data_IF_647631529915
#
_entry.id   IF_647631529915
#
_cell.length_a   1.000
_cell.length_b   1.000
_cell.length_c   1.000
_cell.angle_alpha   90.00
_cell.angle_beta   90.00
_cell.angle_gamma   90.00
#
_symmetry.space_group_name_H-M   'P 1'
#
loop_
_entity.id
_entity.type
_entity.pdbx_description
1 polymer ?
#
# COMPACT_ATOMS: atom_id res chain seq x y z
N UNK A 1 -12.69 0.69 -13.75
CA UNK A 1 -13.70 1.83 -13.10
C UNK A 1 -12.62 1.70 -12.08
N UNK A 2 -12.95 3.18 -11.64
CA UNK A 2 -12.16 3.21 -10.48
C UNK A 2 -12.69 3.81 -9.21
N UNK A 3 -12.25 2.78 -8.10
CA UNK A 3 -13.47 2.63 -6.47
C UNK A 3 -11.90 3.35 -5.69
N UNK A 4 -12.75 4.86 -4.88
CA UNK A 4 -12.54 5.04 -3.72
C UNK A 4 -13.30 5.02 -2.66
N UNK A 5 -12.53 4.45 -1.65
CA UNK A 5 -12.69 4.21 -0.19
C UNK A 5 -11.93 4.61 1.07
N UNK A 6 -12.51 5.01 1.90
CA UNK A 6 -12.72 5.55 3.12
C UNK A 6 -12.63 4.36 4.04
N UNK A 7 -11.14 3.44 4.67
CA UNK A 7 -11.14 2.48 5.05
C UNK A 7 -10.56 2.74 6.57
N UNK A 8 -10.78 2.18 7.65
CA UNK A 8 -10.18 2.24 8.97
C UNK A 8 -9.45 1.19 9.56
N UNK A 9 -8.04 1.36 9.68
CA UNK A 9 -7.27 0.55 10.51
C UNK A 9 -6.95 0.93 11.58
N UNK A 10 -7.20 0.31 12.84
CA UNK A 10 -6.92 0.30 14.21
C UNK A 10 -7.50 1.93 14.47
N UNK A 11 -8.52 2.41 14.27
CA UNK A 11 -9.33 3.88 14.00
C UNK A 11 -9.03 4.68 13.73
N UNK A 12 -7.36 4.45 12.85
CA UNK A 12 -7.43 5.75 12.13
C UNK A 12 -7.51 5.45 10.32
N UNK A 13 -8.19 6.38 9.46
CA UNK A 13 -8.23 6.58 8.06
C UNK A 13 -7.49 6.40 7.18
N UNK A 14 -7.82 5.42 6.49
CA UNK A 14 -6.52 4.89 5.35
C UNK A 14 -7.84 4.87 3.56
N UNK A 15 -7.17 6.45 3.04
CA UNK A 15 -7.84 6.09 1.59
C UNK A 15 -7.43 5.31 0.63
N UNK A 16 -8.70 4.51 0.32
CA UNK A 16 -7.89 3.36 -0.43
C UNK A 16 -8.19 3.82 -2.10
N UNK A 17 -7.87 3.87 -2.99
CA UNK A 17 -7.84 3.28 -4.20
C UNK A 17 -7.50 2.24 -5.39
N UNK A 18 -8.87 1.90 -5.96
CA UNK A 18 -8.51 0.66 -6.64
C UNK A 18 -8.92 1.14 -8.09
N UNK A 19 -7.90 0.98 -9.19
CA UNK A 19 -8.04 1.23 -10.81
C UNK A 19 -8.04 -0.71 -11.30
N UNK A 20 -9.58 -0.61 -11.12
CA UNK A 20 -9.58 -2.09 -12.10
C UNK A 20 -8.89 -2.51 -13.54
N UNK A 21 -7.91 -3.58 -13.33
CA UNK A 21 -7.34 -3.98 -14.53
C UNK A 21 -7.29 -3.03 -15.98
N UNK A 22 -6.50 -1.82 -15.52
CA UNK A 22 -6.08 -0.84 -15.98
C UNK A 22 -5.33 -1.19 -16.94
N UNK A 23 -4.42 -2.67 -17.58
CA UNK A 23 -4.46 -3.51 -18.97
C UNK A 23 -4.97 -3.92 -19.37
N UNK A 24 -6.36 -3.73 -19.08
CA UNK A 24 -7.36 -4.28 -19.82
C UNK A 24 -8.15 -6.24 -19.07
N UNK A 25 -8.53 -6.67 -19.63
CA UNK A 25 -9.57 -7.45 -19.04
C UNK A 25 -8.66 -9.03 -18.72
N UNK A 26 -8.54 -9.36 -17.50
CA UNK A 26 -7.31 -10.66 -17.06
C UNK A 26 -6.14 -9.88 -16.52
N UNK A 27 -5.60 -8.74 -16.47
CA UNK A 27 -4.49 -7.99 -15.71
C UNK A 27 -5.02 -7.77 -14.40
N UNK A 28 -4.12 -7.31 -13.59
CA UNK A 28 -4.05 -7.19 -12.23
C UNK A 28 -4.73 -5.86 -12.17
N UNK A 29 -5.35 -5.60 -10.98
CA UNK A 29 -5.81 -4.21 -10.05
C UNK A 29 -4.81 -3.40 -10.14
N UNK A 30 -4.43 -2.59 -9.87
CA UNK A 30 -3.61 -1.45 -9.70
C UNK A 30 -4.63 -1.10 -7.93
N UNK A 31 -3.84 -1.06 -6.96
CA UNK A 31 -4.52 -0.57 -5.69
C UNK A 31 -3.01 0.71 -4.88
N UNK A 32 -3.67 1.28 -4.23
CA UNK A 32 -2.59 1.73 -2.96
C UNK A 32 -3.72 2.44 -1.89
N UNK A 33 -2.78 2.39 -0.47
CA UNK A 33 -3.36 3.01 0.49
C UNK A 33 -2.59 4.16 0.62
N UNK A 34 -3.38 5.21 1.03
CA UNK A 34 -2.91 6.31 1.51
C UNK A 34 -2.71 6.63 2.73
N UNK A 35 -1.62 6.23 3.77
CA UNK A 35 -2.04 6.63 5.21
C UNK A 35 -1.50 8.04 5.32
N UNK A 36 -1.24 8.92 6.58
CA UNK A 36 -0.94 10.16 6.77
C UNK A 36 0.57 10.03 6.53
N UNK A 37 1.82 9.19 6.37
CA UNK A 37 3.06 9.11 6.39
C UNK A 37 3.51 8.57 5.40
N UNK A 38 2.76 8.12 4.95
CA UNK A 38 2.97 7.33 3.38
C UNK A 38 2.10 6.50 2.94
N UNK A 39 2.73 5.42 2.15
CA UNK A 39 1.45 4.74 1.15
C UNK A 39 1.85 3.43 1.09
N UNK A 40 1.01 2.50 1.06
CA UNK A 40 1.01 1.03 0.41
C UNK A 40 0.55 0.45 -0.92
N UNK A 41 1.07 0.29 -1.81
CA UNK A 41 1.19 -0.21 -3.07
C UNK A 41 1.10 -1.57 -3.66
N UNK A 42 0.47 -1.69 -4.04
CA UNK A 42 0.59 -3.36 -5.10
C UNK A 42 1.78 -3.01 -5.80
N UNK A 43 2.22 -4.45 -6.67
CA UNK A 43 3.24 -4.63 -7.35
C UNK A 43 3.37 -3.95 -8.71
N UNK A 44 2.95 -2.96 -8.76
CA UNK A 44 3.01 -1.86 -10.07
C UNK A 44 3.51 -0.57 -9.31
N UNK A 45 3.89 -0.45 -8.28
CA UNK A 45 4.94 0.17 -7.81
C UNK A 45 6.19 0.66 -7.88
N UNK A 46 6.62 1.58 -8.48
CA UNK A 46 8.34 1.74 -8.90
C UNK A 46 9.01 2.01 -8.00
N UNK A 47 9.51 0.79 -7.26
CA UNK A 47 10.26 1.10 -5.71
C UNK A 47 11.45 2.01 -5.88
N UNK A 48 12.46 1.90 -6.95
CA UNK A 48 13.58 2.81 -6.60
C UNK A 48 13.30 4.22 -7.41
N UNK A 49 12.34 4.58 -7.82
CA UNK A 49 11.33 5.84 -8.01
C UNK A 49 11.20 6.28 -6.25
N UNK A 50 10.41 5.43 -5.66
CA UNK A 50 10.07 6.14 -4.45
C UNK A 50 11.30 6.42 -3.50
N UNK A 51 12.24 5.23 -3.93
CA UNK A 51 13.24 5.62 -2.76
C UNK A 51 13.91 7.04 -3.29
N UNK A 52 14.46 7.14 -4.52
CA UNK A 52 14.66 8.25 -5.07
C UNK A 52 14.34 9.50 -4.71
N UNK A 53 12.57 9.56 -4.60
CA UNK A 53 11.82 10.89 -3.28
C UNK A 53 12.01 10.85 -2.74
N UNK A 54 12.44 9.97 -1.71
CA UNK A 54 12.49 9.48 -0.47
C UNK A 54 10.74 9.40 0.49
N UNK A 55 10.04 8.82 -0.38
CA UNK A 55 8.54 8.30 0.29
C UNK A 55 8.58 7.10 0.81
N UNK A 56 8.02 7.36 1.48
CA UNK A 56 7.90 6.07 2.86
C UNK A 56 6.48 5.54 2.59
N UNK A 57 6.98 4.16 1.52
CA UNK A 57 5.81 3.38 0.79
C UNK A 57 6.66 1.83 0.94
N UNK A 58 5.54 1.10 0.63
CA UNK A 58 6.02 -0.88 0.63
C UNK A 58 4.66 -1.30 -0.21
N UNK A 59 4.93 -2.46 -0.22
CA UNK A 59 4.83 -3.07 -1.42
C UNK A 59 3.89 -4.68 -0.71
N UNK A 60 2.39 -4.23 -1.26
CA UNK A 60 1.96 -5.59 -0.89
C UNK A 60 1.43 -5.94 -1.88
N UNK A 61 0.74 -6.76 -2.39
CA UNK A 61 0.02 -7.56 -3.66
C UNK A 61 -1.35 -8.36 -3.03
N UNK A 62 -2.10 -7.93 -4.04
CA UNK A 62 -3.50 -8.02 -3.59
C UNK A 62 -4.43 -7.61 -4.77
N UNK A 63 -5.57 -8.26 -4.72
CA UNK A 63 -6.70 -7.87 -5.60
C UNK A 63 -7.79 -6.88 -5.10
N UNK A 64 -7.66 -6.74 -3.65
CA UNK A 64 -8.79 -5.67 -3.16
C UNK A 64 -8.08 -5.23 -2.08
N UNK A 65 -8.32 -4.35 -1.14
CA UNK A 65 -8.36 -3.43 0.01
C UNK A 65 -8.16 -4.21 1.29
N UNK A 66 -9.19 -5.40 0.96
CA UNK A 66 -9.05 -6.49 2.17
C UNK A 66 -7.97 -7.41 2.30
N UNK A 67 -7.70 -7.74 0.94
CA UNK A 67 -6.22 -8.45 0.94
C UNK A 67 -4.94 -8.09 1.09
N UNK A 68 -4.85 -6.52 0.52
CA UNK A 68 -3.48 -5.66 0.73
C UNK A 68 -3.79 -5.22 2.54
N UNK A 69 -4.77 -5.89 3.34
CA UNK A 69 -4.90 -5.52 4.50
C UNK A 69 -4.07 -6.93 5.36
N UNK A 70 -4.74 -8.07 4.37
CA UNK A 70 -4.14 -9.34 4.94
C UNK A 70 -2.53 -9.38 4.78
N UNK A 71 -2.22 -9.75 3.46
CA UNK A 71 -0.96 -10.16 2.98
C UNK A 71 0.06 -9.61 3.32
N UNK A 72 1.36 -10.10 3.26
CA UNK A 72 2.51 -9.83 4.04
C UNK A 72 3.42 -8.56 2.69
N UNK A 73 4.11 -7.61 3.72
CA UNK A 73 4.94 -6.72 2.70
C UNK A 73 5.57 -7.21 2.26
N UNK A 74 6.15 -6.98 1.11
CA UNK A 74 7.28 -7.73 0.20
C UNK A 74 8.32 -6.95 0.15
N UNK A 75 8.07 -5.06 -0.09
CA UNK A 75 8.60 -4.56 -0.39
C UNK A 75 8.69 -3.14 0.57
N UNK A 76 9.97 -2.62 1.01
CA UNK A 76 9.74 -1.25 1.98
C UNK A 76 10.59 -0.46 1.51
N UNK A 77 10.67 0.52 1.15
CA UNK A 77 11.40 2.01 1.10
C UNK A 77 12.48 2.12 2.23
N UNK A 78 13.77 2.88 2.57
CA UNK A 78 14.54 2.94 3.31
C UNK A 78 13.54 4.70 4.46
N UNK A 79 12.31 5.21 3.95
CA UNK A 79 11.96 5.71 4.60
C UNK A 79 10.16 5.21 5.63
N UNK A 80 10.09 4.25 4.71
CA UNK A 80 8.88 3.80 5.22
C UNK A 80 9.81 2.63 6.55
N UNK A 81 11.09 2.06 6.51
CA UNK A 81 11.69 1.18 7.21
C UNK A 81 12.01 1.64 8.35
N UNK A 82 12.32 3.34 8.54
CA UNK A 82 12.34 4.30 9.15
C UNK A 82 11.03 4.48 10.32
N UNK A 83 9.77 4.10 9.84
CA UNK A 83 9.01 4.45 10.34
C UNK A 83 8.33 3.01 11.29
N UNK A 84 9.11 1.82 11.21
CA UNK A 84 8.98 0.58 11.41
C UNK A 84 8.52 -0.32 10.53
N UNK A 85 8.27 0.13 9.54
CA UNK A 85 7.50 -1.01 8.52
C UNK A 85 8.48 -2.07 7.98
N UNK A 86 8.37 -3.25 7.77
CA UNK A 86 9.30 -4.63 7.94
C UNK A 86 8.43 -5.48 7.38
N UNK A 87 9.57 -6.16 6.58
CA UNK A 87 9.29 -7.21 5.19
C UNK A 87 8.78 -8.06 5.57
N UNK A 88 7.24 -8.99 5.79
CA UNK A 88 6.82 -9.71 6.71
C UNK A 88 5.46 -9.72 7.37
N UNK A 89 5.83 -8.37 8.06
CA UNK A 89 4.16 -7.40 8.29
C UNK A 89 3.18 -8.00 7.35
N UNK A 90 1.90 -7.48 8.28
CA UNK A 90 1.00 -7.33 6.95
C UNK A 90 0.73 -5.92 6.69
N UNK A 91 -0.21 -6.08 5.96
CA UNK A 91 -0.32 -4.21 5.52
C UNK A 91 -2.07 -3.94 6.26
N UNK A 92 -2.28 -4.40 6.94
CA UNK A 92 -2.98 -3.43 8.34
C UNK A 92 -1.80 -3.32 9.02
N UNK A 93 -1.00 -3.87 9.46
CA UNK A 93 0.52 -3.89 10.63
C UNK A 93 1.14 -2.35 10.12
N UNK A 94 1.58 -2.47 8.86
CA UNK A 94 2.72 -1.52 8.02
C UNK A 94 1.23 0.11 7.93
N UNK A 95 0.07 -0.44 7.57
CA UNK A 95 -0.73 0.94 7.76
C UNK A 95 -0.19 1.94 8.85
N UNK A 96 -0.69 0.84 9.82
CA UNK A 96 -0.56 1.07 11.42
C UNK A 96 0.65 2.53 11.63
N UNK A 97 1.86 1.65 11.15
CA UNK A 97 3.03 2.70 11.40
C UNK A 97 2.97 3.91 10.63
N UNK A 98 2.15 3.32 8.75
CA UNK A 98 2.57 4.75 7.81
C UNK A 98 1.56 5.95 8.82
N UNK A 99 0.63 5.33 9.99
CA UNK A 99 -0.30 6.45 10.17
C UNK A 99 0.10 6.61 11.92
N UNK A 100 1.20 6.60 12.47
CA UNK A 100 1.91 6.53 13.65
C UNK A 100 2.10 7.49 13.68
#
# INVERSE_FOLDING_TARGET
MVKLDLLEVEGKAVQGILVQAPGGEGHPNMLVLLCKKGYIMCGYLNQPAAEKFEDAADIVGGASFEEILANPVKGVTPAAAALGVEIGMTGAQAAAKLNG
#
